data_IF_764771781559
#
_entry.id   IF_764771781559
#
_cell.length_a   1.000
_cell.length_b   1.000
_cell.length_c   1.000
_cell.angle_alpha   90.00
_cell.angle_beta   90.00
_cell.angle_gamma   90.00
#
_symmetry.space_group_name_H-M   'P 1'
#
loop_
_entity.id
_entity.type
_entity.pdbx_description
1 polymer ?
#
# COMPACT_ATOMS: atom_id res chain seq x y z
N UNK A 1 7.79 -9.82 -9.53
CA UNK A 1 8.02 -11.19 -8.49
C UNK A 1 6.88 -12.28 -9.40
N UNK A 2 5.94 -12.29 -8.77
CA UNK A 2 4.90 -13.45 -9.71
C UNK A 2 4.71 -13.92 -10.93
N UNK A 3 5.26 -13.10 -11.97
CA UNK A 3 5.48 -13.17 -13.52
C UNK A 3 6.99 -14.37 -13.45
N UNK A 4 7.65 -13.57 -12.93
CA UNK A 4 9.18 -14.56 -13.28
C UNK A 4 9.41 -15.38 -12.22
N UNK A 5 8.95 -15.69 -11.82
CA UNK A 5 8.49 -16.94 -10.72
C UNK A 5 7.33 -17.82 -10.86
N UNK A 6 6.72 -17.86 -11.86
CA UNK A 6 5.82 -18.23 -12.42
C UNK A 6 4.56 -19.11 -11.61
N UNK A 7 4.00 -17.82 -10.75
CA UNK A 7 3.07 -17.93 -9.69
C UNK A 7 1.57 -18.29 -10.20
N UNK A 8 1.33 -19.38 -9.93
CA UNK A 8 -0.33 -18.90 -10.70
C UNK A 8 -1.23 -18.36 -9.64
N UNK A 9 -2.12 -17.97 -10.21
CA UNK A 9 -3.13 -17.14 -9.36
C UNK A 9 -3.68 -17.80 -7.65
N UNK A 10 -3.44 -19.05 -7.37
CA UNK A 10 -4.15 -19.86 -6.59
C UNK A 10 -3.03 -19.57 -5.39
N UNK A 11 -1.96 -19.42 -5.73
CA UNK A 11 -0.39 -19.11 -4.95
C UNK A 11 -0.02 -17.81 -4.81
N UNK A 12 -0.66 -16.98 -5.48
CA UNK A 12 -0.80 -15.30 -5.03
C UNK A 12 -0.52 -14.91 -3.91
N UNK A 13 -1.37 -15.45 -2.73
CA UNK A 13 -1.94 -14.86 -1.81
C UNK A 13 -0.89 -15.99 -0.59
N UNK A 14 -0.62 -16.92 -0.39
CA UNK A 14 0.59 -17.67 -0.02
C UNK A 14 2.23 -16.61 -0.34
N UNK A 15 2.43 -16.33 -1.26
CA UNK A 15 3.70 -16.36 -2.31
C UNK A 15 3.82 -14.57 -1.30
N UNK A 16 2.70 -13.98 -1.47
CA UNK A 16 2.07 -12.43 -1.09
C UNK A 16 2.79 -12.05 0.57
N UNK A 17 2.11 -13.62 1.38
CA UNK A 17 2.46 -13.27 2.64
C UNK A 17 3.53 -13.70 3.13
N UNK A 18 3.88 -14.48 2.26
CA UNK A 18 5.91 -14.98 2.71
C UNK A 18 6.53 -14.14 2.72
N UNK A 19 6.74 -12.85 1.14
CA UNK A 19 7.35 -11.48 1.00
C UNK A 19 7.62 -10.61 1.59
N UNK A 20 6.29 -10.46 2.14
CA UNK A 20 5.48 -9.06 2.51
C UNK A 20 6.89 -8.14 4.10
N UNK A 21 6.92 -9.36 4.37
CA UNK A 21 8.01 -8.91 6.04
C UNK A 21 6.89 -8.77 7.03
N UNK A 22 8.02 -9.52 8.39
CA UNK A 22 7.17 -9.23 9.02
C UNK A 22 6.38 -8.42 10.41
N UNK A 23 6.84 -6.90 9.63
CA UNK A 23 6.14 -5.68 10.06
C UNK A 23 4.65 -5.72 9.46
N UNK A 24 4.86 -5.77 8.10
CA UNK A 24 3.81 -5.51 6.94
C UNK A 24 2.73 -6.49 7.20
N UNK A 25 3.10 -7.72 7.51
CA UNK A 25 2.26 -8.82 8.14
C UNK A 25 1.36 -8.98 9.37
N UNK A 26 1.76 -8.16 10.34
CA UNK A 26 1.77 -7.88 11.47
C UNK A 26 0.94 -6.83 11.45
N UNK A 27 0.75 -5.62 10.67
CA UNK A 27 -0.22 -4.72 10.80
C UNK A 27 -1.57 -4.88 9.54
N UNK A 28 -1.19 -6.13 8.22
CA UNK A 28 -2.39 -6.58 7.63
C UNK A 28 -3.24 -7.38 8.84
N UNK A 29 -2.59 -8.30 9.70
CA UNK A 29 -3.46 -8.88 10.35
C UNK A 29 -4.15 -8.31 10.93
N UNK A 30 -3.85 -7.08 12.30
CA UNK A 30 -4.55 -6.55 12.40
C UNK A 30 -5.94 -5.89 11.45
N UNK A 31 -5.54 -5.17 10.40
CA UNK A 31 -6.59 -5.07 9.48
C UNK A 31 -7.91 -6.01 9.22
N UNK A 32 -7.19 -6.93 8.71
CA UNK A 32 -8.40 -8.03 8.23
C UNK A 32 -9.11 -9.10 9.75
N UNK A 33 -8.59 -8.76 10.79
CA UNK A 33 -9.16 -9.06 11.79
C UNK A 33 -10.56 -9.18 12.42
N UNK A 34 -11.36 -10.26 12.55
CA UNK A 34 -10.67 -11.47 12.29
C UNK A 34 -10.90 -12.65 11.72
N UNK A 35 -10.73 -12.07 10.42
CA UNK A 35 -10.51 -13.25 8.86
C UNK A 35 -8.56 -13.32 9.19
N UNK A 36 -8.62 -14.67 8.48
CA UNK A 36 -7.21 -14.76 8.22
C UNK A 36 -6.78 -14.31 7.49
N UNK A 37 -5.56 -13.93 7.67
CA UNK A 37 -4.96 -13.19 5.89
C UNK A 37 -5.30 -14.11 4.69
N UNK A 38 -4.77 -15.37 5.34
CA UNK A 38 -4.60 -16.52 4.33
C UNK A 38 -6.17 -17.32 3.14
N UNK A 39 -6.93 -16.83 4.27
CA UNK A 39 -8.51 -16.69 3.53
C UNK A 39 -9.42 -15.45 2.63
N UNK A 40 -8.21 -14.17 2.39
CA UNK A 40 -8.58 -13.47 1.77
C UNK A 40 -7.65 -13.37 0.16
N UNK A 41 -8.18 -13.13 -0.65
CA UNK A 41 -7.33 -13.07 -2.06
C UNK A 41 -6.43 -12.11 -1.67
N UNK A 42 -5.56 -12.35 -3.02
CA UNK A 42 -4.48 -11.28 -3.00
C UNK A 42 -5.04 -9.71 -3.17
N UNK A 43 -6.09 -9.25 -4.20
CA UNK A 43 -6.36 -8.44 -4.17
C UNK A 43 -6.98 -7.43 -3.17
N UNK A 44 -7.87 -8.16 -2.66
CA UNK A 44 -8.52 -7.60 -1.27
C UNK A 44 -7.05 -7.25 -0.35
N UNK A 45 -6.24 -8.23 -0.26
CA UNK A 45 -5.11 -7.67 1.10
C UNK A 45 -4.17 -6.84 -0.13
N UNK A 46 -4.17 -6.38 -0.92
CA UNK A 46 -3.48 -5.24 -1.48
C UNK A 46 -4.10 -4.57 -1.28
N UNK A 47 -5.29 -4.16 -1.34
CA UNK A 47 -6.00 -3.03 -1.41
C UNK A 47 -6.40 -2.63 0.07
N UNK A 48 -6.21 -3.33 0.80
CA UNK A 48 -6.55 -3.21 2.77
C UNK A 48 -5.21 -2.52 3.32
N UNK A 49 -4.00 -3.04 1.94
CA UNK A 49 -2.69 -1.94 2.18
C UNK A 49 -2.83 -1.11 1.53
N UNK A 50 -2.99 -0.91 0.99
CA UNK A 50 -2.91 0.24 -0.28
C UNK A 50 -4.03 1.54 0.69
N UNK A 51 -5.16 1.17 1.03
CA UNK A 51 -5.74 2.54 1.82
C UNK A 51 -5.69 2.40 3.37
N UNK A 52 -4.52 1.61 4.24
CA UNK A 52 -4.06 2.29 5.06
C UNK A 52 -2.85 3.18 4.84
N UNK A 53 -1.95 2.46 3.78
CA UNK A 53 -0.64 3.12 3.73
C UNK A 53 -0.30 4.32 2.78
N UNK A 54 -1.12 4.27 1.94
CA UNK A 54 -1.45 5.44 0.90
C UNK A 54 -2.81 5.68 0.67
N UNK A 55 -3.52 6.68 1.55
CA UNK A 55 -4.42 7.00 1.71
C UNK A 55 -4.85 7.95 0.67
N UNK A 56 -6.01 7.92 -0.33
CA UNK A 56 -6.61 8.63 -1.24
C UNK A 56 -6.11 9.87 -0.24
N UNK A 57 -5.31 11.29 -1.37
CA UNK A 57 -5.14 12.09 -0.76
C UNK A 57 -6.60 13.87 -0.76
N UNK A 58 -6.67 14.07 0.42
CA UNK A 58 -7.50 15.23 0.26
C UNK A 58 -7.72 16.25 -0.81
N UNK A 59 -7.96 16.19 -2.46
CA UNK A 59 -7.96 17.11 -3.03
C UNK A 59 -7.64 18.68 -2.54
N UNK A 60 -8.50 18.91 -1.56
CA UNK A 60 -8.69 20.63 -1.10
C UNK A 60 -7.58 20.60 -0.08
N UNK A 61 -6.79 19.70 0.68
CA UNK A 61 -5.66 20.08 1.52
C UNK A 61 -4.75 19.95 0.73
N UNK A 62 -4.66 19.44 -0.36
CA UNK A 62 -3.42 19.22 -1.54
C UNK A 62 -3.55 21.01 -2.33
N UNK A 63 -4.49 21.00 -2.47
CA UNK A 63 -4.73 22.47 -3.19
C UNK A 63 -4.09 23.21 -2.26
N UNK A 64 -4.56 23.54 -1.60
CA UNK A 64 -4.39 24.30 -0.10
C UNK A 64 -2.56 24.73 0.24
N UNK A 65 -1.90 22.76 0.27
CA UNK A 65 -0.71 22.93 0.30
C UNK A 65 0.27 23.84 -1.07
N UNK A 66 -0.34 23.18 -1.87
CA UNK A 66 0.15 24.08 -3.21
C UNK A 66 0.00 25.36 -3.50
N UNK A 67 -0.96 26.12 -2.91
CA UNK A 67 -1.28 27.62 -3.15
C UNK A 67 -0.21 28.21 -1.87
N UNK A 68 0.00 27.32 -1.24
CA UNK A 68 0.91 27.92 0.05
C UNK A 68 1.97 27.75 -0.32
N UNK A 69 2.76 26.82 -1.21
CA UNK A 69 4.03 26.84 -1.55
C UNK A 69 4.68 28.42 -2.06
N UNK A 70 5.33 29.16 -1.54
CA UNK A 70 6.36 30.07 -1.51
C UNK A 70 7.51 29.38 -2.13
N UNK A 71 8.25 29.44 -3.43
CA UNK A 71 9.78 29.36 -3.52
C UNK A 71 10.50 30.08 -2.15
N UNK A 72 11.77 29.55 -1.89
CA UNK A 72 12.42 30.09 -0.57
C UNK A 72 13.68 30.65 -1.85
N UNK A 73 14.33 31.31 -1.32
CA UNK A 73 15.71 31.98 -1.85
C UNK A 73 16.66 30.90 -1.93
N UNK A 74 17.01 30.60 -3.52
CA UNK A 74 18.21 29.70 -3.63
C UNK A 74 17.64 28.43 -4.53
N UNK A 75 15.98 28.50 -4.13
CA UNK A 75 15.41 27.70 -5.15
C UNK A 75 15.62 27.73 -6.16
N UNK A 76 15.99 26.54 -7.52
CA UNK A 76 16.19 26.54 -8.61
C UNK A 76 14.45 26.54 -8.95
N UNK A 77 13.98 27.38 -10.11
CA UNK A 77 13.31 27.23 -11.09
C UNK A 77 13.50 25.45 -11.74
N UNK A 78 12.91 24.38 -11.49
CA UNK A 78 12.83 23.43 -12.49
C UNK A 78 12.94 23.50 -13.95
#
# INVERSE_FOLDING_TARGET
FFIANAVSEERKTAAFLSIIGGKTYVLLKSLVAPVAPSAKSYSELVEVLKDHLAPKPLVIAERFRFHKRNQIDGETVL
#
